data_IF_318630203611
#
_entry.id   IF_318630203611
#
_cell.length_a   1.000
_cell.length_b   1.000
_cell.length_c   1.000
_cell.angle_alpha   90.00
_cell.angle_beta   90.00
_cell.angle_gamma   90.00
#
_symmetry.space_group_name_H-M   'P 1'
#
loop_
_entity.id
_entity.type
_entity.pdbx_description
1 polymer ?
#
# COMPACT_ATOMS: atom_id res chain seq x y z
N UNK A 1 -6.40 36.34 -4.76
CA UNK A 1 -6.91 35.59 -3.49
C UNK A 1 -6.12 34.33 -2.95
N UNK A 2 -6.07 34.41 -1.88
CA UNK A 2 -5.17 33.16 -1.38
C UNK A 2 -6.02 32.08 -1.71
N UNK A 3 -5.25 30.95 -2.57
CA UNK A 3 -6.25 29.51 -2.74
C UNK A 3 -5.92 28.92 -1.72
N UNK A 4 -7.36 28.29 -1.07
CA UNK A 4 -7.10 27.53 0.22
C UNK A 4 -8.15 26.26 -0.31
N UNK A 5 -7.87 25.00 0.66
CA UNK A 5 -8.38 23.56 -0.18
C UNK A 5 -8.35 23.30 1.26
N UNK A 6 -9.48 21.84 0.77
CA UNK A 6 -9.48 20.79 2.28
C UNK A 6 -9.06 19.72 0.91
N UNK A 7 -8.26 18.81 1.59
CA UNK A 7 -7.89 17.43 1.09
C UNK A 7 -7.95 16.62 1.82
N UNK A 8 -8.36 15.46 1.66
CA UNK A 8 -8.81 14.67 2.55
C UNK A 8 -8.38 12.97 2.12
N UNK A 9 -7.60 12.14 2.53
CA UNK A 9 -7.25 10.99 2.66
C UNK A 9 -7.69 9.79 3.59
N UNK A 10 -7.96 8.51 3.43
CA UNK A 10 -7.93 7.68 4.71
C UNK A 10 -7.33 6.56 4.30
N UNK A 11 -7.10 5.53 5.29
CA UNK A 11 -6.60 4.77 5.74
C UNK A 11 -7.15 3.14 6.50
N UNK A 12 -6.95 2.27 6.48
CA UNK A 12 -7.66 1.15 7.59
C UNK A 12 -6.49 0.51 8.15
N UNK A 13 -6.84 -0.58 9.26
CA UNK A 13 -5.81 -0.83 9.80
C UNK A 13 -5.89 -3.03 9.43
N UNK A 14 -4.95 -3.52 9.52
CA UNK A 14 -4.53 -4.14 9.22
C UNK A 14 -5.83 -5.37 9.24
N UNK A 15 -7.06 -5.17 10.52
CA UNK A 15 -7.87 -6.27 10.67
C UNK A 15 -9.23 -5.60 9.97
N UNK A 16 -8.84 -4.93 9.29
CA UNK A 16 -9.94 -4.51 8.06
C UNK A 16 -10.38 -5.56 7.18
N UNK A 17 -11.18 -6.19 6.59
CA UNK A 17 -11.93 -7.14 5.74
C UNK A 17 -10.49 -7.96 4.21
N UNK A 18 -10.75 -5.97 3.37
CA UNK A 18 -9.98 -5.80 2.82
C UNK A 18 -7.97 -6.10 3.18
N UNK A 19 -8.00 -5.67 3.74
CA UNK A 19 -6.55 -5.55 4.06
C UNK A 19 -6.23 -7.16 4.44
N UNK A 20 -6.68 -7.71 5.25
CA UNK A 20 -7.33 -9.35 5.95
C UNK A 20 -6.64 -10.10 3.91
N UNK A 21 -7.71 -9.59 3.25
CA UNK A 21 -7.41 -10.59 1.83
C UNK A 21 -5.72 -10.57 1.47
N UNK A 22 -5.63 -9.21 1.75
CA UNK A 22 -4.52 -8.44 1.14
C UNK A 22 -3.17 -9.37 1.84
N UNK A 23 -3.38 -9.84 3.11
CA UNK A 23 -2.49 -10.25 3.99
C UNK A 23 -2.53 -11.80 4.04
N UNK A 24 -3.24 -12.30 3.39
CA UNK A 24 -3.15 -13.60 2.86
C UNK A 24 -2.71 -14.12 1.94
N UNK A 25 -3.35 -13.17 1.08
CA UNK A 25 -2.28 -13.61 -0.33
C UNK A 25 -1.12 -12.88 -0.61
N UNK A 26 -0.27 -12.20 0.00
CA UNK A 26 0.88 -12.12 0.04
C UNK A 26 1.85 -12.92 1.21
N UNK A 27 1.18 -13.39 1.72
CA UNK A 27 1.70 -14.66 2.53
C UNK A 27 2.04 -16.08 2.17
N UNK A 28 0.99 -16.02 1.23
CA UNK A 28 0.88 -17.00 0.29
C UNK A 28 2.36 -17.02 -1.13
N UNK A 29 2.44 -15.58 -1.69
CA UNK A 29 3.35 -15.35 -2.36
C UNK A 29 4.70 -15.66 -2.04
N UNK A 30 4.95 -14.59 -0.77
CA UNK A 30 6.35 -14.89 -0.03
C UNK A 30 6.41 -16.41 0.61
N UNK A 31 5.32 -16.99 0.93
CA UNK A 31 5.53 -19.04 1.16
C UNK A 31 6.25 -19.38 0.08
N UNK A 32 5.66 -18.98 -1.28
CA UNK A 32 6.23 -19.85 -2.39
C UNK A 32 7.34 -18.92 -2.81
N UNK A 33 7.87 -17.56 -2.68
CA UNK A 33 9.17 -17.16 -3.46
C UNK A 33 10.20 -17.15 -2.69
N UNK A 34 10.54 -17.86 -1.22
CA UNK A 34 11.39 -17.80 -0.12
C UNK A 34 11.47 -19.31 -0.78
N UNK A 35 10.42 -19.85 -1.58
CA UNK A 35 11.44 -21.38 -1.74
C UNK A 35 11.28 -21.97 -2.92
N UNK A 36 10.67 -20.95 -3.96
CA UNK A 36 10.51 -20.75 -5.45
C UNK A 36 10.94 -19.11 -6.34
N UNK A 37 12.11 -18.80 -6.24
CA UNK A 37 12.15 -17.38 -6.59
C UNK A 37 11.42 -17.45 -8.07
N UNK A 38 11.40 -18.96 -8.96
CA UNK A 38 10.82 -18.39 -10.22
C UNK A 38 9.28 -18.68 -10.40
N UNK A 39 8.99 -18.49 -9.61
CA UNK A 39 7.27 -18.87 -9.25
C UNK A 39 6.86 -17.97 -10.26
N UNK A 40 5.24 -18.35 -10.36
CA UNK A 40 4.42 -17.33 -10.97
C UNK A 40 2.95 -17.15 -10.12
N UNK A 41 2.90 -16.37 -9.34
CA UNK A 41 1.96 -15.96 -8.42
C UNK A 41 1.22 -15.26 -9.00
N UNK A 42 -0.57 -15.24 -8.86
CA UNK A 42 -1.56 -14.42 -8.88
C UNK A 42 -2.24 -14.88 -8.05
N UNK A 43 -2.17 -14.52 -6.94
CA UNK A 43 -3.51 -15.03 -5.51
C UNK A 43 -4.31 -14.28 -5.18
N UNK A 44 -5.64 -14.48 -4.87
CA UNK A 44 -6.43 -13.60 -4.70
C UNK A 44 -7.10 -14.26 -3.78
N UNK A 45 -7.68 -13.78 -2.64
CA UNK A 45 -7.95 -13.77 -1.32
C UNK A 45 -9.27 -13.28 -1.41
N UNK A 46 -11.09 -13.82 -0.89
CA UNK A 46 -12.15 -13.28 -0.46
C UNK A 46 -11.89 -13.94 1.01
N UNK A 47 -12.57 -12.72 1.32
CA UNK A 47 -12.96 -13.30 3.31
C UNK A 47 -14.50 -12.10 3.05
N UNK A 48 -15.37 -13.42 4.25
CA UNK A 48 -16.59 -12.97 4.45
C UNK A 48 -17.28 -13.85 5.66
N UNK A 49 -18.52 -13.50 6.20
CA UNK A 49 -18.64 -14.28 7.08
C UNK A 49 -18.77 -15.77 7.59
N UNK A 50 -17.70 -15.90 8.27
CA UNK A 50 -17.52 -16.91 8.50
C UNK A 50 -16.24 -18.14 7.39
N UNK A 51 -15.76 -17.56 6.40
CA UNK A 51 -15.16 -18.05 5.73
C UNK A 51 -13.98 -17.54 5.10
N UNK A 52 -12.87 -17.87 4.28
CA UNK A 52 -12.06 -17.27 3.59
C UNK A 52 -11.87 -18.27 2.11
N UNK A 53 -11.81 -17.75 0.79
CA UNK A 53 -11.45 -18.07 0.13
C UNK A 53 -10.70 -17.54 -0.61
N UNK A 54 -9.47 -18.43 -1.05
CA UNK A 54 -8.00 -18.44 -1.86
C UNK A 54 -8.34 -19.05 -3.06
N UNK A 55 -7.95 -18.06 -4.38
CA UNK A 55 -8.02 -18.53 -5.97
C UNK A 55 -7.12 -17.81 -6.40
N UNK A 56 -7.06 -18.20 -7.75
CA UNK A 56 -6.09 -17.64 -8.74
C UNK A 56 -5.23 -18.07 -9.38
N UNK A 57 -4.20 -18.55 -9.99
CA UNK A 57 -3.12 -19.16 -10.78
C UNK A 57 -1.73 -19.23 -10.39
N UNK A 58 -1.43 -20.61 -10.37
CA UNK A 58 -0.01 -20.45 -9.98
C UNK A 58 0.84 -21.53 -10.87
N UNK A 59 2.35 -21.03 -10.99
CA UNK A 59 2.83 -21.76 -11.33
C UNK A 59 4.22 -21.93 -11.05
N UNK A 60 4.44 -23.25 -9.87
CA UNK A 60 5.47 -23.49 -8.85
C UNK A 60 5.74 -24.73 -8.58
N UNK A 61 6.54 -25.50 -8.03
CA UNK A 61 7.13 -26.93 -7.78
C UNK A 61 6.69 -26.87 -6.21
N UNK A 62 6.34 -25.60 -5.52
CA UNK A 62 6.32 -25.60 -3.97
C UNK A 62 4.38 -26.18 -3.79
N UNK A 63 4.42 -27.17 -2.64
CA UNK A 63 3.70 -27.23 -1.78
C UNK A 63 2.69 -25.70 -0.73
N UNK A 64 2.29 -25.07 -1.31
CA UNK A 64 1.56 -24.05 -0.47
C UNK A 64 0.45 -24.63 0.50
N UNK A 65 0.55 -24.91 1.82
CA UNK A 65 -0.47 -24.86 2.79
C UNK A 65 -1.26 -24.07 2.86
N UNK A 66 -1.95 -23.56 2.00
CA UNK A 66 -3.63 -22.48 1.83
C UNK A 66 -4.09 -22.18 3.32
N UNK A 67 -4.63 -23.52 3.87
CA UNK A 67 -5.32 -23.09 5.42
C UNK A 67 -4.38 -22.68 6.41
N UNK A 68 -3.08 -23.37 6.23
CA UNK A 68 -2.04 -22.97 7.50
C UNK A 68 -1.75 -21.46 7.71
N UNK A 69 -1.69 -21.19 6.20
CA UNK A 69 -1.23 -19.49 5.78
C UNK A 69 -1.87 -18.71 6.22
N UNK A 70 -3.44 -19.16 5.71
CA UNK A 70 -4.55 -18.41 6.13
C UNK A 70 -4.93 -17.80 7.62
N UNK A 71 -4.63 -18.81 8.11
CA UNK A 71 -4.85 -19.48 9.98
C UNK A 71 -4.02 -18.43 10.66
N UNK A 72 -2.55 -18.66 9.99
CA UNK A 72 -1.70 -17.63 10.81
C UNK A 72 -1.63 -16.18 10.71
N UNK A 73 -2.34 -16.03 9.82
CA UNK A 73 -2.67 -14.25 8.84
C UNK A 73 -3.58 -13.60 9.81
N UNK A 74 -4.68 -14.61 9.67
CA UNK A 74 -6.01 -14.16 10.55
C UNK A 74 -5.62 -14.19 11.99
N UNK A 75 -4.69 -14.79 12.93
CA UNK A 75 -4.56 -15.23 14.46
C UNK A 75 -3.22 -13.70 14.58
N UNK A 76 -2.62 -13.78 13.39
CA UNK A 76 -1.62 -12.68 13.82
C UNK A 76 -2.26 -11.10 14.07
N UNK A 77 -3.28 -11.21 12.64
CA UNK A 77 -4.31 -9.70 12.71
C UNK A 77 -4.63 -9.74 13.85
N UNK A 78 -5.09 -10.69 14.97
CA UNK A 78 -5.90 -10.78 16.13
C UNK A 78 -7.49 -11.37 15.96
N UNK A 79 -7.82 -12.07 15.31
CA UNK A 79 -8.78 -12.57 15.05
C UNK A 79 -8.70 -14.01 15.72
N UNK A 80 -8.69 -13.73 17.21
CA UNK A 80 -8.67 -14.83 18.09
C UNK A 80 -9.41 -15.41 18.88
N UNK A 81 -10.99 -14.26 18.73
CA UNK A 81 -12.18 -14.99 19.52
C UNK A 81 -13.23 -14.93 18.64
N UNK A 82 -13.87 -16.20 19.06
CA UNK A 82 -15.51 -16.07 18.27
C UNK A 82 -16.56 -15.10 18.46
N UNK A 83 -16.22 -14.33 19.53
CA UNK A 83 -17.32 -13.11 19.98
C UNK A 83 -17.00 -11.78 18.93
N UNK A 84 -15.66 -12.46 18.22
CA UNK A 84 -15.35 -10.82 17.19
C UNK A 84 -15.87 -11.49 15.79
N UNK A 85 -16.91 -12.61 16.14
CA UNK A 85 -17.60 -12.85 14.67
C UNK A 85 -16.37 -13.29 13.53
N UNK A 86 -15.68 -13.28 13.40
CA UNK A 86 -14.40 -13.81 12.62
C UNK A 86 -13.22 -14.84 13.78
N UNK A 87 -13.25 -15.90 13.27
CA UNK A 87 -11.85 -16.75 14.42
C UNK A 87 -10.86 -17.76 13.16
N UNK A 88 -10.10 -17.44 13.62
CA UNK A 88 -8.62 -18.09 12.68
C UNK A 88 -8.77 -19.70 12.83
N UNK A 89 -9.30 -20.07 14.26
CA UNK A 89 -9.54 -21.85 14.15
C UNK A 89 -10.68 -21.97 13.87
N UNK A 90 -11.87 -21.34 13.94
CA UNK A 90 -13.58 -22.43 12.98
C UNK A 90 -14.18 -21.66 11.90
N UNK A 91 -13.36 -20.58 11.27
CA UNK A 91 -13.14 -20.19 9.97
C UNK A 91 -13.13 -21.01 8.62
N UNK A 92 -14.37 -21.14 8.12
CA UNK A 92 -13.94 -22.57 6.53
C UNK A 92 -12.92 -21.52 5.69
N UNK A 93 -11.88 -22.44 5.31
CA UNK A 93 -10.51 -21.89 4.30
C UNK A 93 -10.89 -22.86 2.93
N UNK A 94 -10.88 -22.17 2.28
CA UNK A 94 -11.74 -23.02 0.98
C UNK A 94 -10.62 -22.56 0.17
N UNK A 95 -10.28 -23.61 -0.66
CA UNK A 95 -9.04 -23.35 -1.75
C UNK A 95 -9.29 -23.34 -3.23
N UNK A 96 -9.53 -22.95 -4.23
CA UNK A 96 -10.06 -22.46 -5.56
C UNK A 96 -8.89 -21.78 -6.26
N UNK A 97 -7.32 -22.53 -5.91
CA UNK A 97 -5.99 -21.93 -6.65
C UNK A 97 -6.03 -22.72 -7.40
N UNK A 98 -5.68 -22.15 -8.90
CA UNK A 98 -5.36 -23.49 -10.60
C UNK A 98 -3.91 -23.34 -10.64
N UNK A 99 -3.60 -23.95 -12.17
CA UNK A 99 -2.32 -23.66 -12.33
C UNK A 99 -2.48 -22.71 -13.78
N UNK A 100 -1.36 -21.31 -14.15
CA UNK A 100 -1.59 -21.02 -14.80
C UNK A 100 -0.96 -20.88 -16.25
N UNK A 101 -2.43 -20.66 -17.06
CA UNK A 101 -2.63 -21.07 -18.29
C UNK A 101 -1.31 -20.50 -19.04
N UNK A 102 -0.64 -21.93 -19.99
CA UNK A 102 0.55 -22.17 -20.34
C UNK A 102 0.43 -20.58 -21.71
N UNK A 103 -0.34 -20.32 -22.30
CA UNK A 103 -0.77 -19.47 -23.38
C UNK A 103 0.13 -17.86 -22.92
N UNK A 104 0.06 -17.42 -21.36
CA UNK A 104 -0.04 -16.56 -20.91
C UNK A 104 1.78 -16.58 -20.68
N UNK A 105 2.27 -17.77 -20.51
CA UNK A 105 3.30 -17.94 -19.87
C UNK A 105 4.69 -17.40 -21.19
N UNK A 106 4.22 -17.92 -22.42
CA UNK A 106 4.57 -17.29 -23.93
C UNK A 106 5.31 -16.28 -24.20
N UNK A 107 4.53 -14.94 -23.59
CA UNK A 107 5.25 -14.03 -24.01
C UNK A 107 5.97 -12.95 -23.04
N UNK A 108 5.80 -13.97 -21.42
CA UNK A 108 6.74 -13.67 -19.96
C UNK A 108 7.63 -14.28 -19.95
N UNK A 109 8.43 -15.56 -20.59
CA UNK A 109 9.60 -15.96 -20.07
C UNK A 109 10.12 -16.42 -21.57
N UNK A 110 10.83 -15.25 -22.16
CA UNK A 110 12.06 -15.64 -23.48
C UNK A 110 13.13 -16.47 -23.10
N UNK A 111 13.41 -17.15 -24.61
CA UNK A 111 14.40 -17.73 -24.64
C UNK A 111 16.18 -17.24 -24.48
N UNK A 112 15.78 -15.80 -24.71
CA UNK A 112 17.02 -15.09 -24.66
C UNK A 112 17.11 -14.88 -22.76
N UNK A 113 16.23 -15.03 -22.06
CA UNK A 113 16.58 -14.96 -20.70
C UNK A 113 15.68 -13.18 -20.19
N UNK A 114 15.44 -12.66 -21.03
CA UNK A 114 14.96 -11.63 -20.79
C UNK A 114 13.21 -11.78 -20.39
N UNK A 115 12.76 -10.95 -19.82
CA UNK A 115 11.34 -10.76 -19.13
C UNK A 115 10.55 -10.00 -20.11
N UNK A 116 9.35 -10.35 -20.26
CA UNK A 116 8.59 -9.43 -21.08
C UNK A 116 7.54 -9.04 -20.01
N UNK A 117 6.63 -8.00 -20.34
CA UNK A 117 5.53 -7.68 -19.31
C UNK A 117 4.78 -8.80 -19.34
N UNK A 118 4.38 -9.40 -18.04
CA UNK A 118 3.09 -9.81 -18.18
C UNK A 118 1.76 -9.64 -18.36
N UNK A 119 1.40 -8.16 -18.39
CA UNK A 119 0.09 -7.62 -18.98
C UNK A 119 0.81 -6.57 -19.79
N UNK A 120 -0.46 -5.62 -20.03
CA UNK A 120 -0.80 -4.46 -20.46
C UNK A 120 -1.37 -3.98 -19.39
N UNK A 121 -0.89 -2.20 -19.08
CA UNK A 121 -1.12 -1.63 -17.90
C UNK A 121 -0.40 -0.39 -17.98
N UNK A 122 -0.57 0.44 -16.90
CA UNK A 122 0.11 1.78 -16.83
C UNK A 122 -0.41 1.89 -14.95
N UNK A 123 0.97 2.69 -14.86
CA UNK A 123 1.25 2.55 -13.20
C UNK A 123 1.90 4.17 -12.65
N UNK A 124 1.76 4.60 -11.97
CA UNK A 124 2.23 5.50 -11.24
C UNK A 124 2.53 5.66 -10.03
N UNK A 125 3.76 6.45 -9.82
CA UNK A 125 4.72 6.89 -8.91
C UNK A 125 4.22 8.38 -8.66
N UNK A 126 4.43 8.83 -7.20
CA UNK A 126 4.28 9.99 -6.79
C UNK A 126 5.40 10.47 -5.38
N UNK A 127 5.65 11.71 -5.52
CA UNK A 127 6.86 12.10 -4.13
C UNK A 127 6.64 13.54 -4.21
N UNK A 128 6.32 14.08 -2.58
CA UNK A 128 6.45 15.45 -2.55
C UNK A 128 6.84 16.07 -1.72
N UNK A 129 7.37 17.24 -0.85
CA UNK A 129 8.35 17.02 -0.36
C UNK A 129 7.26 17.67 1.00
N UNK A 130 6.12 17.08 1.47
CA UNK A 130 4.97 17.12 2.15
C UNK A 130 5.50 16.40 4.11
N UNK A 131 6.26 15.47 3.47
CA UNK A 131 6.63 14.50 4.86
C UNK A 131 7.96 14.22 4.53
N UNK A 132 8.60 14.01 5.36
CA UNK A 132 9.93 13.65 5.67
C UNK A 132 10.03 12.05 4.66
N UNK A 133 9.61 11.40 4.59
CA UNK A 133 9.24 9.98 3.39
C UNK A 133 8.99 10.61 2.57
N UNK A 134 8.51 11.93 2.13
CA UNK A 134 8.76 12.70 1.11
C UNK A 134 7.14 12.06 0.45
N UNK A 135 6.10 11.83 1.07
CA UNK A 135 4.74 11.70 0.85
C UNK A 135 3.75 12.41 1.35
N UNK A 136 2.56 12.55 0.68
CA UNK A 136 1.10 13.46 0.63
C UNK A 136 0.84 12.81 2.35
N UNK A 137 0.69 14.35 2.99
CA UNK A 137 0.60 14.74 4.25
C UNK A 137 -0.49 14.09 4.97
N UNK A 138 -1.67 13.80 4.12
CA UNK A 138 -3.20 13.44 4.62
C UNK A 138 -3.05 11.91 4.62
N UNK A 139 -2.89 11.42 3.80
CA UNK A 139 -2.38 10.00 3.62
C UNK A 139 -1.29 9.30 4.39
N UNK A 140 -0.44 9.82 4.86
CA UNK A 140 0.93 9.78 5.70
C UNK A 140 0.32 9.63 7.26
N UNK A 141 0.06 10.71 7.42
CA UNK A 141 -1.20 11.31 8.86
C UNK A 141 -2.03 9.91 9.18
N UNK A 142 -2.83 9.06 8.34
CA UNK A 142 -4.11 8.30 7.96
C UNK A 142 -3.81 6.98 8.49
N UNK A 143 -2.32 6.52 7.67
CA UNK A 143 -1.51 5.27 7.92
C UNK A 143 -0.88 5.34 9.21
N UNK A 144 -0.40 6.34 10.22
CA UNK A 144 -0.20 6.54 11.99
C UNK A 144 -1.01 6.26 12.26
N UNK A 145 -2.43 6.73 12.37
CA UNK A 145 -3.28 6.67 13.19
C UNK A 145 -3.97 5.28 12.97
N UNK A 146 -4.20 4.93 12.19
CA UNK A 146 -4.33 3.05 11.56
C UNK A 146 -3.28 2.01 12.44
N UNK A 147 -1.89 2.39 11.65
CA UNK A 147 -1.10 1.52 12.60
C UNK A 147 -0.89 1.98 14.49
N UNK A 148 -1.50 2.98 14.30
CA UNK A 148 -1.27 3.14 16.12
C UNK A 148 -2.52 2.65 16.77
N UNK A 149 -3.71 2.48 15.94
CA UNK A 149 -5.22 2.05 16.56
C UNK A 149 -4.55 0.23 16.98
N UNK A 150 -3.84 -0.59 15.77
CA UNK A 150 -3.06 -1.61 15.97
C UNK A 150 -2.28 -1.77 17.10
N UNK A 151 -1.49 -0.85 16.99
CA UNK A 151 -0.14 -0.71 18.31
C UNK A 151 -0.46 -0.59 19.69
N UNK A 152 -2.01 -0.09 19.83
CA UNK A 152 -2.18 0.27 21.15
C UNK A 152 -3.43 -0.93 21.69
N UNK A 153 -3.94 -1.46 20.45
CA UNK A 153 -4.37 -2.92 20.74
C UNK A 153 -3.91 -4.17 21.62
N UNK A 154 -2.64 -4.41 20.26
CA UNK A 154 -1.56 -5.14 20.80
C UNK A 154 -0.58 -5.05 21.63
N UNK A 155 -0.53 -3.78 22.37
CA UNK A 155 0.37 -3.47 23.69
C UNK A 155 -1.09 -3.39 25.01
N UNK A 156 -1.89 -4.03 24.82
CA UNK A 156 -2.53 -3.61 25.59
C UNK A 156 -3.16 -2.57 26.31
N UNK A 157 -3.12 -1.29 25.91
CA UNK A 157 -2.86 0.05 26.09
C UNK A 157 -4.62 0.76 26.06
N UNK A 158 -5.23 -0.17 25.26
CA UNK A 158 -6.55 0.03 24.53
C UNK A 158 -7.07 -1.56 24.74
N UNK A 159 -7.67 -2.23 25.74
CA UNK A 159 -7.75 -3.48 25.87
C UNK A 159 -8.98 -3.90 25.29
N UNK A 160 -9.67 -2.68 24.83
CA UNK A 160 -11.13 -2.60 24.39
C UNK A 160 -11.51 -2.51 23.01
N UNK A 161 -10.25 -2.10 22.06
CA UNK A 161 -9.91 -2.48 20.34
C UNK A 161 -9.81 -3.58 20.21
N UNK A 162 -10.72 -3.64 18.90
CA UNK A 162 -10.39 -4.90 18.29
C UNK A 162 -10.17 -4.82 16.86
N UNK A 163 -9.75 -5.77 16.08
CA UNK A 163 -8.56 -5.66 14.77
C UNK A 163 -9.19 -4.87 13.73
N UNK A 164 -10.32 -4.30 13.38
CA UNK A 164 -10.94 -3.28 12.17
C UNK A 164 -11.38 -2.05 12.58
N UNK A 165 -10.75 -1.62 11.59
CA UNK A 165 -10.67 0.42 11.93
C UNK A 165 -10.27 0.93 10.95
N UNK A 166 -10.81 2.17 10.93
CA UNK A 166 -10.54 3.28 9.65
C UNK A 166 -9.73 4.85 10.72
N UNK A 167 -9.80 5.20 9.71
CA UNK A 167 -8.90 6.75 9.61
C UNK A 167 -9.41 7.03 8.24
N UNK A 168 -9.92 8.94 8.83
CA UNK A 168 -9.57 9.93 7.69
C UNK A 168 -9.42 11.22 8.07
N UNK A 169 -8.20 11.32 7.28
CA UNK A 169 -7.69 12.80 7.82
C UNK A 169 -7.75 13.59 6.63
N UNK A 170 -8.71 15.20 7.36
CA UNK A 170 -8.72 16.33 6.13
C UNK A 170 -8.24 17.14 6.54
N UNK A 171 -7.14 17.74 5.95
CA UNK A 171 -5.72 18.71 5.97
C UNK A 171 -5.88 20.25 4.78
N UNK A 172 -6.29 21.68 5.67
CA UNK A 172 -6.36 22.41 5.13
C UNK A 172 -5.26 22.45 4.29
N UNK A 173 -5.05 22.82 3.00
CA UNK A 173 -3.83 23.46 2.14
C UNK A 173 -4.10 24.84 1.76
N UNK A 174 -3.15 25.58 1.84
CA UNK A 174 -2.82 27.06 1.54
C UNK A 174 -1.46 27.38 0.62
N UNK A 175 -1.69 27.98 -0.61
CA UNK A 175 -1.10 28.59 -1.84
C UNK A 175 -0.06 26.87 -1.75
N UNK A 176 -0.59 25.63 -2.23
CA UNK A 176 -0.75 24.09 -2.71
C UNK A 176 0.23 23.45 -1.26
N UNK A 177 0.30 24.33 -0.38
CA UNK A 177 0.95 23.97 0.83
C UNK A 177 0.26 23.14 2.46
N UNK A 178 0.19 22.18 2.66
CA UNK A 178 -0.29 21.59 3.97
C UNK A 178 -0.45 22.88 5.14
N UNK A 179 -1.11 23.43 6.12
CA UNK A 179 -1.11 23.94 7.17
C UNK A 179 -1.44 23.66 8.49
N UNK A 180 -2.80 22.72 7.86
CA UNK A 180 -3.94 22.37 9.16
C UNK A 180 -4.05 21.24 9.08
N UNK A 181 -4.98 20.44 9.99
CA UNK A 181 -5.71 19.59 10.29
C UNK A 181 -6.64 19.81 10.57
N UNK A 182 -8.20 19.87 9.45
CA UNK A 182 -9.39 20.64 9.86
C UNK A 182 -10.35 19.13 10.50
N UNK A 183 -10.10 17.92 9.84
CA UNK A 183 -11.01 16.85 10.79
C UNK A 183 -10.27 15.82 11.06
N UNK A 184 -11.03 14.81 11.82
CA UNK A 184 -9.94 13.38 12.10
C UNK A 184 -11.28 12.62 12.00
N UNK A 185 -11.45 11.68 11.47
CA UNK A 185 -12.96 10.88 11.28
C UNK A 185 -11.63 9.53 12.39
N UNK A 186 -12.42 8.77 13.25
CA UNK A 186 -11.79 7.30 13.54
C UNK A 186 -13.04 6.30 13.39
N UNK A 187 -13.08 5.29 13.02
CA UNK A 187 -13.76 4.39 13.05
C UNK A 187 -13.00 2.92 13.68
N UNK A 188 -13.75 2.75 14.75
CA UNK A 188 -12.59 1.83 15.53
C UNK A 188 -13.73 0.47 16.07
N UNK A 189 -13.61 -0.89 15.63
CA UNK A 189 -14.03 -2.26 16.26
C UNK A 189 -13.96 -2.04 17.90
N UNK A 190 -14.75 -2.57 18.71
CA UNK A 190 -14.32 -2.14 20.36
C UNK A 190 -14.98 -3.27 20.91
N UNK A 191 -14.80 -3.64 22.20
CA UNK A 191 -15.73 -4.67 23.16
C UNK A 191 -17.26 -4.00 23.06
N UNK A 192 -18.33 -4.76 23.48
CA UNK A 192 -19.41 -4.02 24.15
C UNK A 192 -19.48 -3.53 25.32
N UNK A 193 -18.48 -3.42 26.06
CA UNK A 193 -18.60 -2.62 27.55
C UNK A 193 -18.02 -1.77 27.51
N UNK A 194 -17.44 -0.79 26.76
CA UNK A 194 -16.59 0.17 26.62
C UNK A 194 -17.82 1.39 26.32
N UNK A 195 -18.01 1.93 26.94
CA UNK A 195 -18.72 3.71 26.53
C UNK A 195 -18.15 4.48 25.26
N UNK A 196 -18.95 4.97 24.38
CA UNK A 196 -18.69 6.04 23.62
C UNK A 196 -17.42 6.70 23.67
N UNK A 197 -18.26 7.34 25.49
CA UNK A 197 -17.72 8.31 25.77
C UNK A 197 -16.33 8.27 26.39
N UNK A 198 -16.03 7.33 27.01
CA UNK A 198 -14.70 6.48 27.17
C UNK A 198 -13.50 6.22 25.89
N UNK A 199 -14.36 5.36 25.11
CA UNK A 199 -13.66 5.18 23.37
C UNK A 199 -13.10 6.22 22.77
N UNK A 200 -14.04 7.70 23.14
CA UNK A 200 -13.82 8.54 22.31
C UNK A 200 -12.54 9.48 22.88
N UNK A 201 -12.77 9.50 24.07
CA UNK A 201 -11.69 10.13 25.55
C UNK A 201 -10.27 9.57 24.70
N UNK A 202 -10.13 8.09 25.11
CA UNK A 202 -8.83 7.77 24.82
C UNK A 202 -8.65 7.22 23.62
N UNK A 203 -9.19 7.55 22.74
CA UNK A 203 -8.58 7.44 21.20
C UNK A 203 -8.18 8.26 20.80
N UNK A 204 -8.42 9.60 21.40
CA UNK A 204 -8.27 11.25 20.93
C UNK A 204 -6.75 11.49 21.75
N UNK A 205 -6.57 10.83 23.17
CA UNK A 205 -5.35 11.12 24.20
C UNK A 205 -4.20 10.05 23.88
N UNK A 206 -4.99 9.04 23.23
CA UNK A 206 -3.69 7.72 23.44
C UNK A 206 -3.29 7.62 22.35
N UNK A 207 -3.93 8.01 21.12
CA UNK A 207 -4.00 8.04 20.13
C UNK A 207 -3.78 9.56 19.19
N UNK A 208 -4.51 9.89 18.84
CA UNK A 208 -4.26 11.73 18.03
C UNK A 208 -3.16 12.27 18.94
N UNK A 209 -3.39 12.70 19.63
CA UNK A 209 -2.34 13.33 20.25
C UNK A 209 -0.84 13.30 20.86
N UNK A 210 -1.08 11.61 20.73
CA UNK A 210 0.55 10.99 20.85
C UNK A 210 1.37 10.82 19.42
N UNK A 211 0.31 10.56 18.13
CA UNK A 211 1.01 10.16 17.07
C UNK A 211 0.69 11.57 15.82
N UNK A 212 0.03 12.60 16.03
CA UNK A 212 0.20 13.70 14.84
C UNK A 212 0.93 14.88 15.45
N UNK A 213 1.86 15.05 14.18
CA UNK A 213 2.38 16.00 14.64
C UNK A 213 1.86 17.25 15.14
N UNK A 214 2.72 18.28 16.30
CA UNK A 214 2.28 19.54 17.31
C UNK A 214 1.93 20.37 15.94
N UNK A 215 2.44 20.61 15.19
CA UNK A 215 2.45 21.94 14.30
C UNK A 215 1.18 21.88 13.31
N UNK A 216 0.41 20.92 13.32
CA UNK A 216 -0.69 20.93 12.46
C UNK A 216 -2.20 20.83 13.17
N UNK A 217 -1.51 20.33 14.88
CA UNK A 217 -2.97 20.24 15.55
C UNK A 217 -3.28 21.85 16.06
N UNK A 218 -4.19 21.88 16.25
CA UNK A 218 -5.12 23.38 17.09
C UNK A 218 -6.40 23.06 17.69
N UNK A 219 -7.11 24.11 18.71
CA UNK A 219 -8.24 23.96 19.36
C UNK A 219 -9.40 23.56 18.28
N UNK A 220 -9.67 23.95 17.19
CA UNK A 220 -10.76 23.90 16.11
C UNK A 220 -11.29 22.69 15.22
N UNK A 221 -9.79 21.68 15.70
CA UNK A 221 -10.24 20.61 15.00
C UNK A 221 -11.66 19.79 15.11
N UNK A 222 -11.89 18.89 14.42
CA UNK A 222 -13.29 18.54 14.57
C UNK A 222 -13.16 16.74 14.80
N UNK A 223 -13.33 15.90 15.81
CA UNK A 223 -13.25 15.10 15.88
C UNK A 223 -14.78 14.12 15.79
N UNK A 224 -14.25 13.02 14.88
CA UNK A 224 -15.17 11.88 14.71
C UNK A 224 -15.32 10.87 15.51
N UNK A 225 -15.55 10.15 16.18
CA UNK A 225 -15.26 8.82 16.92
C UNK A 225 -16.16 7.75 16.93
N UNK A 226 -16.58 6.73 16.18
CA UNK A 226 -17.64 5.76 16.20
C UNK A 226 -18.88 6.85 16.03
N UNK A 227 -18.99 7.60 14.25
CA UNK A 227 -19.83 9.16 14.59
C UNK A 227 -21.37 7.78 14.36
N UNK A 228 -21.68 6.70 14.18
CA UNK A 228 -22.74 6.58 14.21
C UNK A 228 -22.57 5.08 15.33
N UNK A 229 -22.07 5.24 16.35
CA UNK A 229 -22.66 4.78 17.79
C UNK A 229 -21.65 3.74 17.66
N UNK A 230 -22.14 2.40 18.41
CA UNK A 230 -21.74 1.00 18.44
C UNK A 230 -20.85 0.47 16.92
N UNK A 231 -19.35 0.12 17.43
CA UNK A 231 -18.89 -0.81 16.36
C UNK A 231 -18.53 -2.13 16.47
N UNK A 232 -19.22 -3.34 17.45
CA UNK A 232 -19.03 -4.21 18.09
C UNK A 232 -18.76 -5.63 16.90
N UNK A 233 -19.60 -5.14 16.00
CA UNK A 233 -19.75 -5.90 14.37
C UNK A 233 -18.78 -5.60 13.81
N UNK A 234 -18.12 -6.04 13.26
CA UNK A 234 -16.17 -5.63 11.74
C UNK A 234 -16.03 -6.88 11.17
N UNK A 235 -15.08 -6.44 11.05
CA UNK A 235 -14.13 -7.63 10.05
C UNK A 235 -15.00 -8.39 9.32
N UNK A 236 -14.69 -9.47 8.86
CA UNK A 236 -15.22 -10.29 7.79
C UNK A 236 -16.66 -10.66 8.10
N UNK A 237 -17.51 -10.74 9.36
CA UNK A 237 -18.78 -10.76 9.83
C UNK A 237 -19.59 -9.48 9.20
N UNK A 238 -18.76 -8.51 9.44
CA UNK A 238 -19.67 -6.90 9.26
C UNK A 238 -19.69 -6.31 7.60
N UNK A 239 -18.63 -7.16 6.67
CA UNK A 239 -18.62 -6.67 5.37
C UNK A 239 -17.41 -7.80 4.98
N UNK A 240 -17.53 -7.80 3.61
CA UNK A 240 -16.81 -8.60 2.92
C UNK A 240 -15.84 -8.03 2.62
N UNK A 241 -14.24 -8.77 2.52
CA UNK A 241 -12.96 -8.13 1.85
C UNK A 241 -12.52 -8.93 0.83
N UNK A 242 -11.91 -8.34 -0.03
CA UNK A 242 -11.31 -9.22 -1.29
C UNK A 242 -9.84 -8.47 -1.74
N UNK A 243 -8.75 -9.25 -1.99
CA UNK A 243 -7.60 -8.40 -2.30
C UNK A 243 -7.51 -7.44 -3.06
N UNK A 244 -6.82 -6.39 -3.44
CA UNK A 244 -6.64 -5.23 -4.39
C UNK A 244 -8.18 -4.28 -4.03
N UNK A 245 -9.05 -4.13 -3.04
CA UNK A 245 -9.86 -2.90 -2.85
C UNK A 245 -9.71 -1.95 -2.25
N UNK A 246 -8.25 -2.43 -1.61
CA UNK A 246 -8.00 -0.96 -1.16
C UNK A 246 -7.12 0.08 -2.09
N UNK A 247 -6.38 -0.25 -3.24
CA UNK A 247 -5.51 0.28 -3.98
C UNK A 247 -5.09 1.93 -3.75
N UNK A 248 -6.53 2.55 -3.20
CA UNK A 248 -5.68 4.20 -3.10
C UNK A 248 -5.07 4.48 -1.69
N UNK A 249 -6.05 3.46 -0.77
CA UNK A 249 -5.11 3.54 0.58
C UNK A 249 -3.33 2.78 0.96
N UNK A 250 -3.15 2.17 -0.26
CA UNK A 250 -1.83 1.16 -0.61
C UNK A 250 -1.25 2.13 -1.17
N UNK A 251 -1.50 3.26 -1.74
CA UNK A 251 -0.56 4.06 -2.34
C UNK A 251 -0.54 5.90 -2.04
N UNK A 252 -1.23 6.42 -2.78
CA UNK A 252 -1.27 7.94 -2.54
C UNK A 252 -2.44 8.59 -1.90
N UNK A 253 -3.37 8.31 -1.26
CA UNK A 253 -4.80 8.10 -0.53
C UNK A 253 -5.12 9.38 -1.47
N UNK A 254 -5.06 9.72 -2.93
CA UNK A 254 -5.81 10.10 -4.03
C UNK A 254 -5.46 11.43 -4.43
N UNK A 255 -4.08 11.75 -3.93
CA UNK A 255 -3.00 12.78 -4.22
C UNK A 255 -2.15 12.18 -5.80
N UNK A 256 -2.56 10.84 -6.47
CA UNK A 256 -2.12 11.25 -7.25
C UNK A 256 -3.26 10.07 -8.00
N UNK A 257 -3.19 9.88 -9.23
CA UNK A 257 -3.97 8.78 -10.22
C UNK A 257 -3.60 7.69 -10.37
N UNK A 258 -4.06 6.51 -10.61
CA UNK A 258 -3.75 5.31 -10.19
C UNK A 258 -3.98 4.42 -11.39
N UNK A 259 -2.89 3.43 -11.97
CA UNK A 259 -3.21 2.63 -13.07
C UNK A 259 -4.72 1.69 -13.05
N UNK A 260 -4.84 1.63 -11.65
CA UNK A 260 -6.36 0.31 -11.46
C UNK A 260 -5.44 -1.16 -11.21
N UNK A 261 -4.26 -1.06 -11.49
CA UNK A 261 -4.23 -2.87 -10.80
C UNK A 261 -3.24 -2.77 -9.18
N UNK A 262 -4.10 -3.80 -8.61
CA UNK A 262 -3.40 -4.18 -7.67
C UNK A 262 -2.64 -4.67 -7.38
N UNK A 263 -1.72 -4.77 -6.08
CA UNK A 263 -0.32 -5.04 -5.97
C UNK A 263 -0.42 -6.71 -4.84
N UNK A 264 -1.33 -6.71 -4.28
CA UNK A 264 -1.44 -8.08 -2.89
C UNK A 264 -1.20 -8.81 -3.70
N UNK A 265 -0.42 -10.60 -3.59
CA UNK A 265 -0.81 -11.73 -4.34
C UNK A 265 0.08 -12.09 -5.42
N UNK A 266 0.45 -10.72 -6.12
CA UNK A 266 1.02 -10.71 -7.09
C UNK A 266 3.06 -10.47 -7.39
N UNK A 267 3.52 -11.78 -8.18
CA UNK A 267 4.80 -12.23 -8.34
C UNK A 267 5.20 -10.73 -8.55
N UNK A 268 6.57 -10.37 -8.83
CA UNK A 268 7.31 -9.16 -9.44
C UNK A 268 7.35 -9.02 -10.85
N UNK A 269 6.98 -10.51 -11.58
CA UNK A 269 6.51 -10.45 -12.85
C UNK A 269 5.55 -9.69 -13.54
N UNK A 270 4.67 -9.51 -12.79
CA UNK A 270 3.51 -8.57 -12.72
C UNK A 270 3.53 -7.03 -12.32
N UNK A 271 4.09 -6.82 -13.95
CA UNK A 271 4.05 -4.96 -14.27
C UNK A 271 3.30 -4.49 -13.11
N UNK A 272 2.08 -4.42 -12.93
CA UNK A 272 1.18 -3.86 -12.07
C UNK A 272 1.63 -3.46 -10.79
N UNK A 273 2.29 -4.45 -9.97
CA UNK A 273 2.80 -4.26 -8.66
C UNK A 273 4.45 -3.88 -8.96
N UNK A 274 5.54 -4.26 -9.28
CA UNK A 274 6.64 -4.19 -9.70
C UNK A 274 6.97 -2.56 -10.25
N UNK A 275 6.35 -2.46 -11.75
CA UNK A 275 6.70 -1.17 -12.42
C UNK A 275 6.05 0.18 -11.44
N UNK A 276 4.68 -0.21 -10.31
CA UNK A 276 4.52 1.15 -9.56
C UNK A 276 5.44 1.27 -8.53
N UNK A 277 5.97 0.47 -8.00
CA UNK A 277 7.25 0.26 -7.03
C UNK A 277 8.73 1.13 -7.67
N UNK A 278 8.55 0.89 -8.68
CA UNK A 278 10.10 1.40 -9.81
C UNK A 278 9.60 3.04 -9.96
N UNK A 279 8.06 3.05 -10.12
CA UNK A 279 7.56 4.54 -10.55
C UNK A 279 8.05 5.60 -9.29
N UNK A 280 7.68 4.77 -7.92
CA UNK A 280 7.38 5.62 -6.78
C UNK A 280 9.36 6.04 -6.40
N UNK A 281 10.16 4.53 -6.86
CA UNK A 281 11.55 4.91 -6.64
C UNK A 281 12.01 6.09 -7.51
N UNK A 282 11.67 6.16 -9.31
CA UNK A 282 11.62 7.04 -9.63
C UNK A 282 11.39 8.54 -9.02
N UNK A 283 9.99 8.66 -9.13
CA UNK A 283 9.55 9.96 -8.34
C UNK A 283 10.50 10.54 -7.28
N UNK A 284 10.52 9.55 -6.04
CA UNK A 284 11.42 9.87 -4.39
C UNK A 284 12.66 10.25 -5.19
N UNK A 285 13.89 9.46 -5.81
CA UNK A 285 14.74 9.86 -6.40
C UNK A 285 14.98 11.56 -6.96
N UNK A 286 13.69 12.15 -7.65
CA UNK A 286 13.78 13.47 -8.21
C UNK A 286 13.35 14.32 -7.57
N UNK A 287 12.55 13.78 -6.62
CA UNK A 287 12.37 15.47 -5.41
C UNK A 287 13.68 15.07 -4.64
N UNK A 288 14.23 13.82 -4.47
CA UNK A 288 15.31 13.80 -3.44
C UNK A 288 16.32 14.62 -3.90
N UNK A 289 16.74 14.41 -5.18
CA UNK A 289 17.57 15.65 -6.03
C UNK A 289 17.70 17.04 -5.87
N UNK A 290 16.28 17.13 -5.23
CA UNK A 290 15.82 18.28 -5.66
C UNK A 290 15.59 19.00 -6.94
N UNK A 291 15.54 18.48 -7.90
CA UNK A 291 15.25 18.76 -9.24
C UNK A 291 14.32 19.11 -9.16
N UNK A 292 13.19 19.05 -8.57
CA UNK A 292 11.71 19.24 -8.27
C UNK A 292 11.20 19.59 -6.87
N UNK A 293 9.72 19.60 -6.59
CA UNK A 293 9.39 19.51 -5.08
C UNK A 293 8.49 18.36 -5.30
N UNK A 294 7.65 17.87 -6.55
CA UNK A 294 6.76 17.42 -6.43
C UNK A 294 6.77 16.41 -7.90
N UNK A 295 6.45 15.08 -7.90
CA UNK A 295 7.01 14.18 -9.03
C UNK A 295 5.68 13.14 -8.76
N UNK A 296 4.84 13.31 -10.09
CA UNK A 296 4.27 12.49 -10.79
C UNK A 296 4.62 11.97 -11.79
N UNK A 297 4.96 10.27 -11.63
CA UNK A 297 5.66 9.27 -13.04
C UNK A 297 4.75 8.69 -13.31
N UNK A 298 4.79 8.37 -14.66
CA UNK A 298 3.65 7.28 -15.47
C UNK A 298 4.89 6.37 -16.31
N UNK A 299 4.74 5.27 -15.81
CA UNK A 299 5.35 3.87 -17.07
C UNK A 299 4.05 3.08 -16.85
N UNK A 300 3.96 2.89 -18.68
CA UNK A 300 2.90 2.33 -19.35
C UNK A 300 4.06 0.86 -20.47
N UNK A 301 2.69 -0.21 -20.16
CA UNK A 301 4.02 -1.29 -20.65
C UNK A 301 2.92 -2.13 -21.83
N UNK A 302 3.26 -2.82 -22.51
CA UNK A 302 2.26 -3.93 -23.21
C UNK A 302 2.66 -5.07 -23.10
N UNK A 303 2.08 -6.19 -23.10
CA UNK A 303 2.22 -7.52 -22.89
C UNK A 303 3.54 -8.22 -23.92
N UNK A 304 4.15 -8.84 -23.24
CA UNK A 304 5.34 -9.44 -23.80
C UNK A 304 6.59 -8.51 -24.49
N UNK A 305 6.07 -6.91 -24.44
CA UNK A 305 7.36 -6.10 -24.67
C UNK A 305 7.83 -5.90 -23.57
N UNK A 306 9.08 -5.73 -23.73
CA UNK A 306 10.01 -5.70 -22.75
C UNK A 306 10.50 -3.96 -22.08
N UNK A 307 10.50 -3.44 -22.83
CA UNK A 307 10.77 -2.07 -22.95
C UNK A 307 9.09 -1.21 -22.23
N UNK A 308 8.95 -0.19 -21.19
CA UNK A 308 8.02 0.55 -21.27
C UNK A 308 7.56 1.13 -22.49
N UNK A 309 6.63 1.25 -22.72
CA UNK A 309 6.08 1.74 -23.88
C UNK A 309 5.75 3.48 -24.03
N UNK A 310 5.48 3.46 -22.66
CA UNK A 310 5.95 4.99 -22.77
C UNK A 310 6.56 5.48 -20.90
N UNK A 311 7.29 6.40 -20.90
CA UNK A 311 7.37 7.00 -19.74
C UNK A 311 7.09 8.97 -19.37
N UNK A 312 6.62 9.16 -18.63
CA UNK A 312 6.16 9.89 -18.61
C UNK A 312 6.38 10.96 -17.19
N UNK A 313 6.57 12.09 -16.97
CA UNK A 313 6.84 12.93 -16.09
C UNK A 313 6.55 14.19 -15.96
N UNK A 314 5.72 14.53 -14.49
CA UNK A 314 4.73 15.86 -14.30
C UNK A 314 6.04 16.50 -13.21
N UNK A 315 5.99 16.95 -13.18
CA UNK A 315 6.64 17.84 -12.20
C UNK A 315 5.88 19.25 -11.17
N UNK A 316 4.59 19.29 -11.38
CA UNK A 316 3.68 19.99 -11.26
C UNK A 316 3.93 21.56 -11.36
N UNK A 317 4.97 21.86 -12.25
CA UNK A 317 5.56 23.10 -12.52
C UNK A 317 6.54 23.24 -11.16
N UNK A 318 6.93 22.38 -10.29
CA UNK A 318 8.00 22.66 -9.23
C UNK A 318 9.23 22.73 -10.01
N UNK A 319 9.33 22.48 -11.21
CA UNK A 319 10.90 21.97 -11.77
C UNK A 319 11.23 23.10 -13.16
N UNK A 320 13.02 23.34 -13.25
CA UNK A 320 12.79 24.37 -14.37
C UNK A 320 13.18 23.36 -15.44
N UNK A 321 13.39 22.41 -15.25
CA UNK A 321 13.44 21.42 -16.50
C UNK A 321 12.11 20.93 -17.03
N UNK A 322 12.16 20.81 -18.71
CA UNK A 322 11.13 20.53 -19.08
C UNK A 322 10.82 18.72 -19.25
N UNK A 323 9.78 18.47 -19.45
CA UNK A 323 9.05 17.28 -19.10
C UNK A 323 9.93 16.24 -20.22
N UNK A 324 10.81 16.43 -21.37
CA UNK A 324 11.33 15.70 -22.46
C UNK A 324 12.61 15.87 -21.22
N UNK A 325 13.26 16.35 -21.19
CA UNK A 325 14.43 16.44 -20.11
C UNK A 325 14.59 15.55 -19.32
N UNK A 326 13.78 15.55 -18.31
CA UNK A 326 13.28 14.58 -17.05
C UNK A 326 12.69 13.19 -17.35
N UNK A 327 12.32 12.93 -18.35
CA UNK A 327 12.05 11.80 -19.22
C UNK A 327 13.43 11.30 -19.77
N UNK A 328 14.02 11.70 -20.63
CA UNK A 328 15.66 11.20 -20.48
C UNK A 328 16.16 10.92 -19.55
N UNK A 329 16.55 11.84 -18.52
CA UNK A 329 17.25 11.69 -17.49
C UNK A 329 16.79 10.24 -16.41
N UNK A 330 15.19 10.35 -16.66
CA UNK A 330 14.75 9.02 -16.01
C UNK A 330 15.39 7.45 -17.19
N UNK A 331 15.24 7.74 -18.27
CA UNK A 331 15.42 6.75 -19.44
C UNK A 331 17.15 6.02 -18.76
N UNK A 332 17.78 7.31 -18.54
CA UNK A 332 19.29 7.02 -18.82
C UNK A 332 19.78 6.38 -16.85
N UNK A 333 19.03 7.05 -16.36
CA UNK A 333 19.05 6.62 -14.96
C UNK A 333 18.60 5.03 -14.43
N UNK A 334 17.61 4.71 -14.50
CA UNK A 334 16.92 3.71 -14.06
C UNK A 334 16.75 2.64 -15.60
N UNK A 335 16.40 1.53 -14.86
CA UNK A 335 16.24 0.25 -15.77
C UNK A 335 14.97 0.07 -15.45
N UNK A 336 14.30 0.16 -16.50
CA UNK A 336 12.72 0.15 -16.16
C UNK A 336 12.10 -1.22 -17.44
N UNK A 337 13.10 -1.43 -17.70
CA UNK A 337 12.42 -3.00 -18.25
C UNK A 337 11.85 -3.76 -17.34
N UNK A 338 10.98 -4.69 -17.13
CA UNK A 338 10.47 -6.23 -16.05
C UNK A 338 11.77 -6.41 -15.09
N UNK A 339 12.79 -7.25 -15.81
CA UNK A 339 13.97 -7.93 -15.28
C UNK A 339 14.74 -6.58 -14.84
N UNK A 340 14.98 -5.42 -15.09
CA UNK A 340 15.91 -4.51 -14.72
C UNK A 340 15.20 -3.99 -13.14
N UNK A 341 13.78 -3.56 -12.87
CA UNK A 341 13.01 -3.48 -12.35
C UNK A 341 12.95 -4.74 -10.99
N UNK A 342 13.35 -5.80 -11.18
CA UNK A 342 13.36 -6.83 -10.40
C UNK A 342 14.91 -7.07 -9.86
N UNK A 343 15.85 -6.72 -10.68
CA UNK A 343 17.08 -6.80 -10.20
C UNK A 343 17.69 -5.49 -9.32
N UNK A 344 17.48 -4.76 -9.84
CA UNK A 344 17.37 -3.06 -9.01
C UNK A 344 16.74 -3.00 -8.01
N UNK A 345 15.58 -3.21 -7.58
CA UNK A 345 14.85 -3.11 -6.21
C UNK A 345 14.87 -4.46 -5.42
N UNK A 346 15.64 -5.36 -6.14
CA UNK A 346 15.78 -7.23 -5.52
C UNK A 346 14.56 -7.42 -4.79
N UNK A 347 13.62 -7.89 -5.79
CA UNK A 347 12.01 -7.91 -5.39
C UNK A 347 11.84 -9.58 -5.27
N UNK A 348 12.61 -10.79 -5.57
CA UNK A 348 12.59 -12.04 -5.42
C UNK A 348 12.91 -12.46 -4.12
N UNK A 349 12.08 -11.72 -3.37
CA UNK A 349 12.49 -11.97 -1.85
C UNK A 349 11.18 -12.19 -1.07
N UNK A 350 11.06 -13.18 -0.08
CA UNK A 350 9.69 -13.07 0.91
C UNK A 350 9.45 -11.68 1.84
N UNK A 351 9.27 -10.31 0.86
CA UNK A 351 9.10 -9.01 1.68
C UNK A 351 7.03 -8.34 1.35
N UNK A 352 6.86 -9.08 1.06
CA UNK A 352 5.30 -8.36 0.37
C UNK A 352 4.35 -8.49 1.69
N UNK A 353 4.56 -9.49 2.32
CA UNK A 353 3.74 -9.62 3.80
C UNK A 353 3.66 -7.82 4.41
N UNK A 354 4.79 -7.35 4.34
CA UNK A 354 4.85 -6.54 5.12
C UNK A 354 4.40 -5.07 4.35
N UNK A 355 4.26 -5.36 3.31
CA UNK A 355 3.69 -4.09 2.54
C UNK A 355 2.45 -4.72 2.25
N UNK A 356 1.55 -5.55 3.16
CA UNK A 356 -0.26 -5.69 3.15
C UNK A 356 -1.15 -4.80 3.69
N UNK A 357 -0.13 -4.04 4.59
CA UNK A 357 -1.03 -2.97 5.71
C UNK A 357 -0.21 -1.65 5.59
N UNK A 358 -0.83 -0.65 5.72
CA UNK A 358 -0.50 1.10 6.24
C UNK A 358 0.48 1.44 4.74
N UNK A 359 0.03 0.99 3.64
CA UNK A 359 0.51 1.69 2.34
C UNK A 359 1.98 0.92 2.25
N UNK A 360 1.85 0.87 0.72
CA UNK A 360 3.17 0.23 0.40
C UNK A 360 4.57 1.18 0.14
N UNK A 361 4.19 2.88 0.06
CA UNK A 361 5.09 3.78 -0.13
C UNK A 361 5.31 4.19 1.39
N UNK A 362 6.26 4.97 1.29
CA UNK A 362 6.80 6.14 2.79
C UNK A 362 7.08 5.55 4.00
N UNK A 363 7.31 4.33 4.00
CA UNK A 363 7.62 3.49 5.00
C UNK A 363 9.23 3.05 4.77
N UNK A 364 10.29 3.61 5.23
CA UNK A 364 11.45 3.11 4.81
C UNK A 364 12.03 2.23 5.85
N UNK A 365 11.42 0.98 5.54
CA UNK A 365 12.38 -0.25 5.96
C UNK A 365 13.81 -1.14 5.12
N UNK A 366 14.09 -1.96 6.03
CA UNK A 366 15.47 -1.74 5.11
C UNK A 366 14.73 -2.57 3.02
N UNK A 367 14.04 -3.62 3.80
CA UNK A 367 12.94 -4.04 2.63
C UNK A 367 12.15 -3.73 1.60
N UNK A 368 12.04 -2.51 1.67
CA UNK A 368 11.48 -1.18 1.05
C UNK A 368 12.57 -0.77 0.30
N UNK A 369 13.44 -1.42 -0.67
CA UNK A 369 14.25 -1.29 -1.56
C UNK A 369 13.78 0.40 -2.65
N UNK A 370 12.89 0.12 -2.84
CA UNK A 370 11.87 1.34 -4.01
C UNK A 370 11.67 2.71 -2.87
N UNK A 371 11.98 2.71 -1.55
CA UNK A 371 11.88 3.83 -0.81
C UNK A 371 13.63 4.66 -0.50
N UNK A 372 14.50 4.11 -1.28
CA UNK A 372 15.58 4.40 -1.02
C UNK A 372 15.75 5.52 -2.73
N UNK A 373 16.83 6.88 -1.87
CA UNK A 373 16.73 7.90 -2.58
C UNK A 373 18.74 8.16 -3.21
N UNK A 374 18.78 6.83 -3.16
CA UNK A 374 20.77 6.57 -3.57
C UNK A 374 21.22 6.79 -5.48
N UNK A 375 19.68 7.00 -6.03
CA UNK A 375 20.60 7.71 -7.63
C UNK A 375 19.80 9.15 -7.14
N UNK A 376 20.09 10.07 -6.25
CA UNK A 376 19.78 11.14 -6.49
C UNK A 376 20.55 12.27 -6.74
N UNK A 377 21.74 11.45 -6.60
CA UNK A 377 22.91 12.11 -6.66
C UNK A 377 23.18 12.05 -8.75
N UNK A 378 23.48 10.95 -8.84
CA UNK A 378 23.19 10.90 -10.71
C UNK A 378 22.57 11.59 -11.12
N UNK A 379 21.03 11.90 -10.96
CA UNK A 379 20.09 12.73 -11.55
C UNK A 379 20.67 14.03 -11.52
N UNK A 380 21.02 14.69 -10.20
CA UNK A 380 21.68 15.83 -10.16
C UNK A 380 22.96 16.26 -10.95
N UNK A 381 23.94 14.45 -11.73
CA UNK A 381 25.19 14.99 -12.50
C UNK A 381 24.41 14.74 -13.73
N UNK A 382 23.35 14.35 -14.29
CA UNK A 382 22.72 14.38 -15.55
C UNK A 382 22.49 16.14 -15.73
N UNK A 383 21.86 16.63 -14.94
CA UNK A 383 21.93 17.90 -15.21
C UNK A 383 22.18 19.10 -14.96
N UNK A 384 24.03 19.20 -14.84
CA UNK A 384 25.10 19.37 -14.42
C UNK A 384 25.87 19.35 -15.69
N UNK A 385 25.26 18.67 -16.61
CA UNK A 385 26.07 18.51 -18.00
C UNK A 385 25.31 19.31 -18.77
#
# INVERSE_FOLDING_TARGET
MKDSFLFTSESVTEGHPDKMADQISDAVLDYIIERDQKAKVACETLVSNGFCMITGELKTSVYAPMQEIAREVVKKIGYTDALYGFDYRSAAVLNGVGEQSPDINQGVDREDGEIGAGDQGLMFGYACKETETLMPLPIHLAHQLTFALAQKRRDNTLPFLRPDGKSQVSVRYENNKPVSIDTIVISTQHSPEVSQKHLKEAVIEEIVYKVLPKEYLHDNIKFFVNPTGKFVIGGPQGDAGLTGRKIIVDTYGGSCPHGGGAFSGKDPSKVDRSAAYAARYVAKNLVASGVCDKATVQLAYAIGVIEPVSVYVNTHNTSKHSSAELEKCVKSVFKLTPKGIIESLDLLRPIYSLTSAYGHFGRELEEFTWEKTNKAEEIKAFFKR
#
